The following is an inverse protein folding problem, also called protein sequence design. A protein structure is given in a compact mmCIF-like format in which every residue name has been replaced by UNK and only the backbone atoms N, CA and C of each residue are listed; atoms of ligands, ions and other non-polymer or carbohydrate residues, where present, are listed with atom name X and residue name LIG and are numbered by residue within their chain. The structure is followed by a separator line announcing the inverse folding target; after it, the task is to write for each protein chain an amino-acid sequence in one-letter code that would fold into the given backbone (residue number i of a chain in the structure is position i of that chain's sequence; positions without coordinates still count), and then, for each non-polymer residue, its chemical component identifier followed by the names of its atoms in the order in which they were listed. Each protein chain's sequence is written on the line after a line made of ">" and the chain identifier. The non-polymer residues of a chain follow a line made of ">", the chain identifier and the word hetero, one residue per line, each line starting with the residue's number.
data_IF_350347415990
#
_entry.id   IF_350347415990
#
_cell.length_a   1.000
_cell.length_b   1.000
_cell.length_c   1.000
_cell.angle_alpha   90.00
_cell.angle_beta   90.00
_cell.angle_gamma   90.00
#
_symmetry.space_group_name_H-M   'P 1'
#
loop_
_entity.id
_entity.type
_entity.pdbx_description
1 polymer ?
#
# COMPACT_ATOMS: atom_id res chain seq x y z
N UNK A 1 -38.97 -10.54 8.56
CA UNK A 1 -39.01 -9.23 8.01
C UNK A 1 -39.22 -7.68 9.22
N UNK A 2 -38.18 -6.95 8.89
CA UNK A 2 -37.91 -6.66 7.39
C UNK A 2 -36.70 -5.78 7.81
N UNK A 3 -35.69 -6.01 7.24
CA UNK A 3 -34.62 -4.71 6.32
C UNK A 3 -34.40 -3.75 7.06
N UNK A 4 -33.72 -3.43 6.82
CA UNK A 4 -32.86 -1.85 5.99
C UNK A 4 -33.06 -0.17 7.50
N UNK A 5 -32.30 -0.55 8.44
CA UNK A 5 -32.23 1.16 9.07
C UNK A 5 -30.50 1.08 8.93
N UNK A 6 -29.27 0.46 8.32
CA UNK A 6 -28.25 0.87 7.97
C UNK A 6 -27.86 0.68 6.77
N UNK A 7 -29.06 1.16 5.25
CA UNK A 7 -28.53 1.58 4.21
C UNK A 7 -29.59 2.38 3.56
N UNK A 8 -29.90 3.50 2.97
CA UNK A 8 -28.52 4.28 1.98
C UNK A 8 -29.24 5.83 1.74
N UNK A 9 -28.21 6.89 1.87
CA UNK A 9 -27.87 7.50 0.77
C UNK A 9 -28.96 8.13 -0.50
N UNK A 10 -28.81 9.22 -0.70
CA UNK A 10 -29.20 9.87 -1.93
C UNK A 10 -30.34 10.86 -1.85
N UNK A 11 -30.07 12.05 -1.71
CA UNK A 11 -30.62 13.40 -2.15
C UNK A 11 -29.90 14.33 -3.16
N UNK A 12 -29.69 13.95 -4.33
CA UNK A 12 -29.55 15.26 -4.80
C UNK A 12 -27.84 16.13 -4.48
N UNK A 13 -27.35 16.13 -5.48
CA UNK A 13 -27.04 16.97 -6.09
C UNK A 13 -26.37 17.20 -7.56
N UNK A 14 -27.02 16.88 -9.11
CA UNK A 14 -27.04 17.86 -9.58
C UNK A 14 -26.04 18.91 -10.20
N UNK A 15 -25.01 18.51 -11.26
CA UNK A 15 -25.09 19.12 -12.34
C UNK A 15 -24.27 20.15 -11.79
N UNK A 16 -22.76 20.36 -12.52
CA UNK A 16 -22.07 21.93 -12.85
C UNK A 16 -21.02 21.29 -13.83
N UNK A 17 -20.90 21.91 -14.93
CA UNK A 17 -20.54 22.28 -16.33
C UNK A 17 -18.91 21.52 -16.50
N UNK A 18 -19.31 21.01 -17.66
CA UNK A 18 -17.48 21.11 -18.37
C UNK A 18 -17.66 23.07 -18.75
N UNK A 19 -16.16 22.86 -18.46
CA UNK A 19 -15.35 23.86 -19.30
C UNK A 19 -14.57 23.40 -20.19
N UNK A 20 -14.56 23.81 -21.92
CA UNK A 20 -13.41 23.10 -22.55
C UNK A 20 -12.45 24.39 -22.77
N UNK A 21 -11.40 23.84 -22.97
CA UNK A 21 -10.20 24.05 -23.44
C UNK A 21 -9.55 25.40 -23.22
N UNK A 22 -8.46 25.91 -23.01
CA UNK A 22 -7.34 26.44 -23.44
C UNK A 22 -5.96 25.70 -23.33
N UNK A 23 -5.12 25.51 -24.54
CA UNK A 23 -4.34 24.86 -24.99
C UNK A 23 -2.82 26.49 -25.01
N UNK A 24 -1.46 25.95 -24.41
CA UNK A 24 -0.42 25.91 -25.35
C UNK A 24 0.78 24.69 -24.86
N UNK A 25 1.52 24.36 -25.53
CA UNK A 25 2.20 23.37 -25.71
C UNK A 25 3.83 24.06 -24.79
N UNK A 26 4.58 23.14 -24.55
CA UNK A 26 5.41 21.85 -25.33
C UNK A 26 5.99 21.08 -23.77
N UNK A 27 5.62 20.09 -23.63
CA UNK A 27 6.62 18.98 -24.20
C UNK A 27 7.20 17.82 -22.73
N UNK A 28 6.81 16.64 -23.15
CA UNK A 28 8.07 16.01 -22.45
C UNK A 28 6.54 14.95 -20.91
N UNK A 29 6.88 14.02 -22.62
CA UNK A 29 5.87 12.51 -21.96
C UNK A 29 6.69 12.10 -20.84
N UNK A 30 6.17 11.66 -19.09
CA UNK A 30 6.96 10.48 -18.62
C UNK A 30 6.10 10.92 -17.33
N UNK A 31 5.43 10.04 -17.10
CA UNK A 31 4.84 9.81 -15.51
C UNK A 31 5.32 9.00 -14.75
N UNK A 32 5.90 9.64 -13.63
CA UNK A 32 6.72 8.54 -12.72
C UNK A 32 6.80 8.98 -11.28
N UNK A 33 6.12 8.16 -9.72
CA UNK A 33 6.29 8.48 -8.74
C UNK A 33 6.57 9.77 -7.72
N UNK A 34 5.60 10.16 -7.17
CA UNK A 34 5.68 11.17 -5.91
C UNK A 34 6.20 10.93 -5.05
N UNK A 35 6.98 11.13 -4.20
CA UNK A 35 7.28 10.90 -2.72
C UNK A 35 7.42 12.60 -2.15
N UNK A 36 6.48 12.44 -1.51
CA UNK A 36 5.75 14.10 -0.83
C UNK A 36 6.59 14.16 0.51
N UNK A 37 7.75 14.87 0.65
CA UNK A 37 7.81 15.53 1.74
C UNK A 37 7.87 16.68 1.86
N UNK A 38 6.59 17.03 2.67
CA UNK A 38 5.71 18.08 3.28
C UNK A 38 6.40 18.61 4.71
N UNK A 39 6.71 19.52 5.19
CA UNK A 39 7.40 19.82 6.42
C UNK A 39 6.06 21.00 7.14
N UNK A 40 6.22 20.96 8.54
CA UNK A 40 5.15 21.72 9.15
C UNK A 40 5.78 21.78 11.00
N UNK A 41 5.24 23.10 11.26
CA UNK A 41 6.03 23.45 12.38
C UNK A 41 4.86 22.56 13.85
N UNK A 42 5.16 22.11 14.73
CA UNK A 42 4.98 22.35 16.13
C UNK A 42 6.06 22.84 16.93
N UNK A 43 5.80 23.91 17.94
CA UNK A 43 7.05 23.53 18.53
C UNK A 43 6.28 24.29 20.34
N UNK A 44 5.86 23.25 21.38
CA UNK A 44 5.94 23.65 22.30
C UNK A 44 6.91 24.68 23.50
N UNK A 45 5.98 26.01 23.39
CA UNK A 45 6.91 26.70 24.52
C UNK A 45 7.86 27.38 23.80
N UNK A 46 7.30 28.66 23.79
CA UNK A 46 7.48 29.91 24.03
C UNK A 46 7.33 30.67 22.76
N UNK A 47 6.54 31.83 22.93
CA UNK A 47 6.26 32.79 21.61
C UNK A 47 6.81 33.75 21.83
N UNK A 48 7.57 33.92 20.60
CA UNK A 48 7.99 35.17 20.46
C UNK A 48 7.82 36.03 18.88
N UNK A 49 6.68 36.74 18.76
CA UNK A 49 6.61 37.50 18.08
C UNK A 49 7.28 37.15 16.66
N UNK A 50 6.36 37.08 15.27
CA UNK A 50 6.99 36.58 14.05
C UNK A 50 6.96 35.57 13.66
N UNK A 51 6.87 34.52 14.55
CA UNK A 51 7.45 33.09 13.88
C UNK A 51 6.41 31.89 14.21
N UNK A 52 5.09 32.33 14.03
CA UNK A 52 3.74 31.17 13.88
C UNK A 52 2.81 31.66 13.15
N UNK A 53 3.70 30.60 11.45
CA UNK A 53 2.97 30.18 10.28
C UNK A 53 2.40 29.11 10.22
N UNK A 54 1.54 28.57 10.57
CA UNK A 54 0.80 27.12 10.23
C UNK A 54 0.92 27.12 9.60
N UNK A 55 1.40 26.98 8.37
CA UNK A 55 1.47 26.62 6.82
C UNK A 55 2.40 26.05 6.27
N UNK A 56 1.96 25.01 5.50
CA UNK A 56 3.02 24.74 4.34
C UNK A 56 4.47 25.36 4.00
N UNK A 57 5.54 25.37 4.29
CA UNK A 57 6.47 26.33 4.01
C UNK A 57 7.19 26.12 2.78
N UNK A 58 7.55 24.20 2.57
CA UNK A 58 8.10 23.89 1.49
C UNK A 58 7.27 22.64 0.92
N UNK A 59 7.78 22.20 -0.30
CA UNK A 59 6.94 21.13 -0.58
C UNK A 59 8.55 20.13 -1.81
N UNK A 60 8.84 19.23 -1.37
CA UNK A 60 9.86 18.77 -2.03
C UNK A 60 9.30 17.47 -2.54
N UNK A 61 9.54 16.51 -3.55
CA UNK A 61 9.31 15.38 -4.81
C UNK A 61 10.17 14.97 -4.92
N UNK A 62 10.22 13.31 -4.47
CA UNK A 62 11.32 12.71 -5.57
C UNK A 62 10.63 11.82 -6.40
N UNK A 63 11.26 11.15 -7.47
CA UNK A 63 10.24 10.62 -8.60
C UNK A 63 11.34 9.59 -9.19
N UNK A 64 10.59 8.53 -9.84
CA UNK A 64 11.79 7.75 -10.31
C UNK A 64 11.76 7.39 -11.46
N UNK A 65 12.81 8.41 -12.23
CA UNK A 65 12.71 8.51 -14.07
C UNK A 65 13.25 7.47 -14.41
N UNK A 66 12.92 6.39 -15.65
CA UNK A 66 13.56 5.58 -15.84
C UNK A 66 14.70 4.63 -15.28
N UNK A 67 13.85 4.54 -14.23
CA UNK A 67 14.56 3.11 -13.24
C UNK A 67 15.30 4.34 -12.43
N UNK A 68 15.88 5.11 -12.47
CA UNK A 68 16.64 6.27 -11.24
C UNK A 68 16.04 7.04 -10.82
N UNK A 69 16.14 7.45 -9.08
CA UNK A 69 15.67 8.05 -8.12
C UNK A 69 16.01 9.22 -8.80
N UNK A 70 15.33 10.36 -8.97
CA UNK A 70 15.57 11.96 -9.04
C UNK A 70 14.78 12.47 -8.15
N UNK A 71 15.64 12.99 -7.65
CA UNK A 71 15.65 13.85 -6.04
C UNK A 71 14.79 15.58 -6.89
N UNK A 72 13.92 15.96 -6.71
CA UNK A 72 13.34 17.48 -7.13
C UNK A 72 13.54 18.65 -5.97
N UNK A 73 14.00 19.70 -7.09
CA UNK A 73 14.12 20.86 -6.38
C UNK A 73 13.10 21.17 -4.66
N UNK A 74 13.72 21.91 -3.98
CA UNK A 74 12.64 22.19 -2.52
C UNK A 74 11.84 23.83 -3.39
N UNK A 75 10.78 23.54 -2.86
CA UNK A 75 9.66 24.47 -3.86
C UNK A 75 9.24 25.25 -2.47
N UNK A 76 9.46 26.94 -2.15
CA UNK A 76 9.26 27.04 -0.70
C UNK A 76 10.72 27.46 0.13
N UNK A 77 10.67 27.90 1.09
CA UNK A 77 11.95 28.46 2.00
C UNK A 77 11.99 26.87 3.03
N UNK A 78 13.24 26.49 3.12
CA UNK A 78 13.93 25.84 3.72
C UNK A 78 14.00 26.78 5.41
N UNK A 79 13.01 26.40 6.32
CA UNK A 79 13.27 26.68 7.63
C UNK A 79 13.02 25.85 8.91
N UNK A 80 12.84 25.96 10.27
CA UNK A 80 13.22 24.90 11.27
C UNK A 80 11.62 24.78 11.60
N UNK A 81 11.34 23.00 10.83
CA UNK A 81 10.34 22.48 10.90
C UNK A 81 10.82 21.08 10.98
N UNK A 82 9.18 20.42 10.99
CA UNK A 82 8.79 18.91 11.24
C UNK A 82 8.71 18.58 9.64
N UNK A 83 9.64 17.17 8.91
CA UNK A 83 9.13 16.59 7.88
C UNK A 83 8.01 15.66 7.86
N UNK A 84 7.05 15.51 7.10
CA UNK A 84 6.41 14.35 7.07
C UNK A 84 6.85 13.75 5.81
N UNK A 85 7.10 12.54 6.01
CA UNK A 85 7.42 11.73 4.69
C UNK A 85 6.01 11.24 4.26
N UNK A 86 5.83 11.00 2.89
CA UNK A 86 4.85 9.92 2.44
C UNK A 86 5.76 9.29 1.41
N UNK A 87 5.70 7.78 1.85
CA UNK A 87 5.98 6.83 0.38
C UNK A 87 4.79 5.78 0.05
N UNK A 88 5.11 6.13 -1.45
CA UNK A 88 4.29 5.31 -2.31
C UNK A 88 5.19 4.15 -3.00
N UNK A 89 4.23 3.04 -3.06
CA UNK A 89 5.00 1.49 -3.52
C UNK A 89 4.84 1.73 -5.10
N UNK A 90 5.26 2.65 -5.52
CA UNK A 90 5.36 2.95 -7.34
C UNK A 90 6.11 1.41 -7.59
N UNK A 91 5.60 1.13 -9.03
CA UNK A 91 4.10 1.40 -9.97
C UNK A 91 3.14 0.52 -9.24
N UNK A 92 3.23 0.08 -8.27
CA UNK A 92 2.08 -0.88 -7.19
C UNK A 92 0.74 -0.32 -6.73
N UNK A 93 1.16 0.73 -6.18
CA UNK A 93 0.41 1.84 -5.73
C UNK A 93 0.52 3.41 -6.35
N UNK A 94 -0.36 3.92 -6.42
CA UNK A 94 -0.10 5.60 -6.75
C UNK A 94 -1.10 6.26 -6.82
N UNK A 95 -0.84 7.86 -6.39
CA UNK A 95 -1.94 8.58 -5.83
C UNK A 95 -3.05 9.14 -6.89
N UNK A 96 -4.02 8.77 -6.62
CA UNK A 96 -5.32 9.27 -7.06
C UNK A 96 -6.08 10.52 -6.78
N UNK A 97 -5.55 10.72 -5.42
CA UNK A 97 -6.58 12.14 -5.31
C UNK A 97 -5.27 13.37 -4.05
N UNK A 98 -5.00 14.23 -3.99
CA UNK A 98 -4.90 15.19 -3.65
C UNK A 98 -5.80 16.07 -3.05
N UNK A 99 -6.12 16.06 -1.41
CA UNK A 99 -6.55 16.79 -0.82
C UNK A 99 -6.20 17.70 0.19
N UNK A 100 -6.72 19.04 0.28
CA UNK A 100 -6.02 20.14 0.92
C UNK A 100 -6.75 20.97 0.93
N UNK A 101 -6.43 21.86 2.04
CA UNK A 101 -7.07 23.61 2.32
C UNK A 101 -5.99 24.58 1.87
N UNK A 102 -6.43 26.08 1.94
CA UNK A 102 -6.45 27.10 1.44
C UNK A 102 -7.02 28.37 2.14
N UNK A 103 -6.41 29.35 3.32
CA UNK A 103 -6.63 29.97 3.59
C UNK A 103 -5.82 31.54 2.76
N UNK A 104 -6.66 32.68 3.32
CA UNK A 104 -6.36 34.16 2.77
C UNK A 104 -4.94 34.20 4.05
N UNK A 105 -4.25 35.11 4.19
CA UNK A 105 -3.46 35.76 5.64
C UNK A 105 -3.29 37.10 5.46
N UNK A 106 -2.50 37.59 6.28
CA UNK A 106 -3.13 39.26 6.77
C UNK A 106 -2.77 40.07 5.78
N UNK A 107 -1.64 39.25 4.99
CA UNK A 107 -1.13 40.44 3.65
C UNK A 107 -2.25 40.27 2.50
N UNK A 108 -3.12 39.66 2.40
CA UNK A 108 -3.73 39.20 1.39
C UNK A 108 -3.22 38.04 0.16
N UNK A 109 -2.63 37.73 0.84
CA UNK A 109 -1.94 36.05 -0.16
C UNK A 109 -2.71 34.95 0.42
N UNK A 110 -2.86 34.10 -0.85
CA UNK A 110 -3.82 32.94 -0.15
C UNK A 110 -2.39 31.76 -0.07
N UNK A 111 -2.17 31.02 0.98
CA UNK A 111 -1.33 29.83 1.37
C UNK A 111 -1.95 28.62 1.72
N UNK A 112 -1.71 27.23 0.88
CA UNK A 112 -1.77 26.31 1.20
C UNK A 112 -1.77 25.77 2.65
N UNK A 113 -2.36 25.67 2.85
CA UNK A 113 -2.65 25.12 4.78
C UNK A 113 -2.06 24.12 5.06
N UNK A 114 -3.34 22.87 4.56
CA UNK A 114 -2.87 21.81 4.36
C UNK A 114 -2.90 20.91 2.99
N UNK A 115 -2.51 20.00 3.17
CA UNK A 115 -2.69 18.32 2.11
C UNK A 115 -2.88 16.97 2.66
N UNK A 116 -3.28 16.46 2.27
CA UNK A 116 -3.04 15.04 1.97
C UNK A 116 -3.55 13.94 0.52
N UNK A 117 -3.04 12.85 0.62
CA UNK A 117 -3.21 11.69 -0.82
C UNK A 117 -3.88 10.75 -0.45
N UNK A 118 -4.34 10.51 -1.29
CA UNK A 118 -5.06 9.15 -1.42
C UNK A 118 -4.79 8.35 -2.39
N UNK A 119 -4.82 7.12 -2.33
CA UNK A 119 -3.72 5.95 -3.16
C UNK A 119 -4.98 4.84 -3.89
N UNK A 120 -3.94 4.44 -4.84
CA UNK A 120 -4.87 3.16 -5.69
C UNK A 120 -5.63 1.98 -4.61
N UNK A 121 -4.16 2.12 -3.54
CA UNK A 121 -4.85 0.78 -2.60
C UNK A 121 -5.59 1.20 -1.27
N UNK A 122 -6.56 1.85 -1.24
CA UNK A 122 -7.22 2.97 -0.26
C UNK A 122 -6.67 3.22 0.63
N UNK A 123 -5.20 3.34 0.75
CA UNK A 123 -4.55 4.75 1.28
C UNK A 123 -4.59 5.39 1.60
N UNK A 124 -5.02 6.08 3.15
CA UNK A 124 -4.58 7.78 2.77
C UNK A 124 -3.46 8.37 3.50
N UNK A 125 -2.71 9.17 3.30
CA UNK A 125 -1.84 9.90 3.94
C UNK A 125 -2.49 10.72 4.98
N UNK A 126 -1.19 10.92 5.74
CA UNK A 126 -1.28 11.83 7.33
C UNK A 126 -1.70 13.43 6.65
N UNK A 127 -2.40 14.40 7.04
CA UNK A 127 -2.71 15.94 6.55
C UNK A 127 -1.22 16.31 7.31
N UNK A 128 -0.52 16.72 6.05
CA UNK A 128 0.37 17.79 6.20
C UNK A 128 -0.37 19.21 6.41
N UNK A 129 1.01 19.58 7.50
CA UNK A 129 -0.13 21.27 7.24
C UNK A 129 -1.40 21.37 8.47
N UNK A 130 -1.74 22.27 8.94
CA UNK A 130 -3.10 23.03 10.17
C UNK A 130 -3.96 22.85 8.97
N UNK A 131 -5.14 22.37 8.74
CA UNK A 131 -6.18 22.62 8.29
C UNK A 131 -6.95 24.07 8.04
N UNK A 132 -7.42 24.48 7.08
CA UNK A 132 -7.83 25.44 7.13
C UNK A 132 -9.15 25.76 6.70
N UNK A 133 -10.04 26.61 6.63
CA UNK A 133 -11.37 26.80 6.55
C UNK A 133 -11.80 26.04 4.63
N UNK A 134 -10.93 27.02 3.81
CA UNK A 134 -11.58 26.45 2.28
C UNK A 134 -10.65 25.44 1.53
N UNK A 135 -11.61 24.08 1.16
CA UNK A 135 -10.68 23.25 1.18
C UNK A 135 -10.88 22.66 -0.24
N UNK A 136 -9.75 22.42 -1.14
CA UNK A 136 -9.74 21.50 -2.85
C UNK A 136 -9.49 20.24 -2.64
N UNK A 137 -10.15 19.91 -3.68
CA UNK A 137 -9.76 18.33 -4.32
C UNK A 137 -9.29 17.91 -5.63
N UNK A 138 -8.08 17.82 -5.69
CA UNK A 138 -7.84 17.38 -7.43
C UNK A 138 -7.74 15.69 -7.72
N UNK A 139 -9.12 15.13 -8.54
CA UNK A 139 -8.94 13.73 -8.54
C UNK A 139 -9.19 13.93 -10.17
N UNK A 140 -8.56 12.87 -10.86
CA UNK A 140 -9.26 12.93 -12.72
C UNK A 140 -9.76 10.99 -12.66
N UNK A 141 -10.65 10.63 -12.65
CA UNK A 141 -11.06 9.33 -13.04
C UNK A 141 -9.69 8.80 -13.69
N UNK A 142 -9.88 7.08 -13.55
CA UNK A 142 -9.07 6.59 -14.57
C UNK A 142 -7.27 6.95 -14.67
N UNK A 143 -6.89 8.00 -13.99
CA UNK A 143 -5.61 8.55 -13.95
C UNK A 143 -5.10 8.56 -12.98
N UNK A 144 -3.74 8.91 -12.80
CA UNK A 144 -2.90 8.81 -11.66
C UNK A 144 -2.29 10.18 -11.65
N UNK A 145 -1.90 10.94 -10.35
CA UNK A 145 -0.91 11.83 -10.17
C UNK A 145 0.21 11.62 -10.67
N UNK A 146 0.68 12.41 -11.54
CA UNK A 146 2.14 12.40 -12.41
C UNK A 146 2.73 13.80 -11.82
N UNK A 147 2.17 14.66 -11.22
CA UNK A 147 3.16 15.90 -10.67
C UNK A 147 2.33 16.94 -10.37
N UNK A 148 2.95 18.32 -9.97
CA UNK A 148 2.41 19.48 -9.79
C UNK A 148 2.85 20.52 -10.15
N UNK A 149 2.15 21.53 -10.37
CA UNK A 149 2.50 22.72 -10.54
C UNK A 149 1.92 23.97 -9.53
N UNK A 150 2.53 24.80 -9.46
CA UNK A 150 2.44 26.20 -8.29
C UNK A 150 3.19 27.28 -8.68
N UNK A 151 3.13 27.61 -7.35
CA UNK A 151 3.68 29.33 -7.05
C UNK A 151 4.09 28.99 -5.74
N UNK A 152 5.26 29.26 -5.10
CA UNK A 152 6.07 29.23 -4.07
C UNK A 152 6.76 30.42 -3.70
N UNK A 153 6.77 30.96 -3.10
CA UNK A 153 7.61 32.11 -2.40
C UNK A 153 8.27 31.82 -1.36
N UNK A 154 7.96 32.81 0.28
CA UNK A 154 7.55 32.13 1.28
C UNK A 154 7.52 31.19 1.93
N UNK A 155 5.72 31.04 1.49
CA UNK A 155 5.13 29.74 1.61
C UNK A 155 4.60 29.31 0.48
N UNK A 156 3.95 27.79 0.40
CA UNK A 156 3.12 27.84 -1.08
C UNK A 156 2.08 28.15 -1.00
N UNK A 157 1.69 29.78 -2.38
CA UNK A 157 0.53 30.07 -2.51
C UNK A 157 -0.03 29.72 -3.20
N UNK A 158 -0.06 28.67 -4.29
CA UNK A 158 -0.64 28.10 -5.04
C UNK A 158 0.00 27.06 -5.43
N UNK A 159 -1.31 25.98 -5.62
CA UNK A 159 -0.67 24.23 -5.71
C UNK A 159 -1.48 23.98 -6.94
N UNK A 160 -1.69 23.32 -8.26
CA UNK A 160 -2.09 22.19 -8.98
C UNK A 160 -1.29 20.73 -9.24
N UNK A 161 -2.52 20.24 -9.76
CA UNK A 161 -1.77 18.81 -10.00
C UNK A 161 -2.28 18.83 -11.51
N UNK A 162 -1.41 17.79 -12.13
CA UNK A 162 -0.70 17.09 -13.47
C UNK A 162 -1.61 15.26 -13.10
N UNK A 163 -2.47 15.32 -13.50
CA UNK A 163 -3.11 13.79 -14.54
C UNK A 163 -2.31 12.98 -15.34
N UNK A 164 -2.23 11.89 -15.56
CA UNK A 164 -1.68 10.94 -16.74
C UNK A 164 -2.29 9.61 -16.61
N UNK A 165 -1.98 8.87 -17.99
CA UNK A 165 -2.31 7.59 -17.95
C UNK A 165 -1.91 6.81 -16.34
N UNK A 166 -3.02 5.54 -16.10
CA UNK A 166 -2.39 4.91 -15.16
C UNK A 166 -0.81 4.33 -15.10
N UNK A 167 -0.48 4.00 -14.62
CA UNK A 167 0.89 3.20 -14.48
C UNK A 167 0.67 1.71 -14.71
N UNK A 168 1.61 1.43 -15.98
CA UNK A 168 1.20 -0.34 -16.36
C UNK A 168 2.34 -0.13 -14.92
N UNK A 169 1.96 -1.75 -14.29
CA UNK A 169 2.56 -2.19 -12.99
C UNK A 169 3.38 -3.24 -13.75
N UNK A 170 4.56 -3.83 -13.39
CA UNK A 170 5.09 -4.21 -13.98
C UNK A 170 4.56 -5.57 -14.10
N UNK A 171 4.66 -6.33 -15.60
CA UNK A 171 4.22 -7.90 -15.71
C UNK A 171 4.59 -8.52 -14.56
N UNK A 172 3.47 -9.06 -13.76
CA UNK A 172 3.58 -10.12 -12.41
C UNK A 172 4.08 -11.11 -13.84
N UNK A 173 5.56 -11.58 -12.76
CA UNK A 173 5.55 -12.93 -13.05
C UNK A 173 4.45 -13.77 -13.11
N UNK A 174 4.21 -14.60 -14.43
CA UNK A 174 3.29 -16.06 -14.03
C UNK A 174 3.36 -16.44 -12.47
N UNK A 175 2.09 -16.52 -11.85
CA UNK A 175 1.83 -17.19 -10.94
C UNK A 175 1.66 -18.60 -11.05
N UNK A 176 2.68 -19.46 -10.93
CA UNK A 176 1.57 -20.92 -10.56
C UNK A 176 1.67 -21.43 -9.31
N UNK A 177 0.07 -22.12 -9.24
CA UNK A 177 0.20 -22.81 -8.56
C UNK A 177 0.69 -24.01 -8.46
N UNK A 178 1.21 -24.37 -7.27
CA UNK A 178 2.38 -26.31 -6.96
C UNK A 178 0.68 -27.12 -6.73
N UNK A 179 0.46 -27.93 -6.85
CA UNK A 179 -0.58 -29.17 -6.63
C UNK A 179 -0.58 -29.16 -4.99
N UNK A 180 -1.45 -28.92 -3.95
CA UNK A 180 -1.57 -29.09 -3.24
C UNK A 180 -1.35 -30.28 -2.20
N UNK A 181 -0.81 -30.71 -1.50
CA UNK A 181 -0.90 -31.96 -0.65
C UNK A 181 -1.31 -32.34 0.54
N UNK A 182 -2.02 -33.38 0.75
CA UNK A 182 -2.77 -33.43 2.04
C UNK A 182 -4.00 -33.89 1.80
N UNK A 183 -4.93 -34.35 2.95
CA UNK A 183 -6.50 -34.67 2.49
C UNK A 183 -6.80 -34.27 1.84
N UNK A 184 -8.39 -34.72 1.30
CA UNK A 184 -9.56 -34.12 0.48
C UNK A 184 -10.39 -33.26 1.24
N UNK A 185 -10.45 -33.64 2.68
CA UNK A 185 -11.51 -32.88 3.51
C UNK A 185 -11.54 -31.52 3.56
N UNK A 186 -12.43 -30.69 3.98
CA UNK A 186 -12.80 -29.27 4.47
C UNK A 186 -12.68 -28.15 3.02
N UNK A 187 -13.14 -26.94 3.36
CA UNK A 187 -13.72 -26.17 1.81
C UNK A 187 -12.32 -25.39 1.91
N UNK A 188 -12.44 -25.18 0.08
CA UNK A 188 -11.15 -24.47 -0.19
C UNK A 188 -10.70 -23.16 0.22
N UNK A 189 -9.64 -22.90 0.13
CA UNK A 189 -8.83 -21.44 -0.02
C UNK A 189 -7.91 -21.30 -0.88
N UNK A 190 -7.91 -19.79 -0.69
CA UNK A 190 -6.65 -18.90 -1.38
C UNK A 190 -6.50 -17.75 -1.19
N UNK A 191 -5.30 -17.73 -0.71
CA UNK A 191 -5.03 -16.23 -0.26
C UNK A 191 -4.23 -15.20 -1.53
N UNK A 192 -4.05 -15.99 -2.36
CA UNK A 192 -3.62 -14.76 -3.58
C UNK A 192 -2.05 -14.76 -2.87
N UNK A 193 -1.67 -13.62 -3.14
CA UNK A 193 -0.29 -13.03 -2.75
C UNK A 193 -0.64 -12.19 -1.85
N UNK A 194 -1.60 -11.41 -1.10
CA UNK A 194 -1.76 -10.29 -0.27
C UNK A 194 -2.78 -10.60 0.61
N UNK A 195 -4.09 -11.49 0.62
CA UNK A 195 -4.59 -11.38 1.64
C UNK A 195 -4.60 -12.57 2.95
N UNK A 196 -4.73 -12.09 4.31
CA UNK A 196 -4.37 -12.93 5.12
C UNK A 196 -5.48 -13.37 5.78
N UNK A 197 -6.12 -14.49 5.80
CA UNK A 197 -7.08 -15.05 6.51
C UNK A 197 -6.65 -16.24 7.32
N UNK A 198 -6.96 -16.69 8.40
CA UNK A 198 -6.88 -17.62 9.28
C UNK A 198 -7.81 -19.03 8.70
N UNK A 199 -7.09 -19.74 8.23
CA UNK A 199 -7.61 -20.55 7.90
C UNK A 199 -7.43 -22.00 9.29
N UNK A 200 -8.75 -22.52 9.76
CA UNK A 200 -8.93 -23.69 10.63
C UNK A 200 -9.65 -22.92 11.78
N UNK A 201 -9.24 -23.86 12.75
CA UNK A 201 -9.97 -23.70 14.13
C UNK A 201 -9.15 -22.97 15.30
N UNK A 202 -9.19 -21.97 15.60
CA UNK A 202 -8.11 -21.56 16.74
C UNK A 202 -8.62 -22.23 17.98
N UNK A 203 -7.26 -22.55 18.49
CA UNK A 203 -6.91 -23.48 19.69
C UNK A 203 -6.31 -22.40 20.73
N UNK A 204 -6.72 -23.00 21.83
CA UNK A 204 -6.53 -22.48 23.53
C UNK A 204 -4.92 -22.40 23.33
N UNK A 205 -3.90 -22.88 22.40
CA UNK A 205 -2.98 -22.97 22.88
C UNK A 205 -2.06 -22.52 21.96
N UNK A 206 -2.48 -21.00 21.74
CA UNK A 206 -2.09 -19.91 21.37
C UNK A 206 -1.62 -20.07 19.69
N UNK A 207 -0.60 -19.43 19.03
CA UNK A 207 0.07 -19.23 17.81
C UNK A 207 1.75 -19.48 18.34
N UNK A 208 2.52 -19.76 17.04
CA UNK A 208 4.07 -19.68 16.46
C UNK A 208 4.10 -18.99 15.66
N UNK A 209 5.27 -17.96 15.99
CA UNK A 209 5.32 -17.04 14.85
C UNK A 209 6.81 -17.64 13.93
N UNK A 210 6.87 -17.04 12.97
CA UNK A 210 7.91 -17.33 12.27
C UNK A 210 8.20 -16.10 11.05
N UNK A 211 9.12 -14.80 11.86
CA UNK A 211 8.76 -13.57 11.05
C UNK A 211 10.12 -13.60 9.94
N UNK A 212 9.57 -13.40 8.62
CA UNK A 212 10.71 -13.12 7.53
C UNK A 212 11.68 -11.99 7.80
N UNK A 213 12.78 -11.72 7.36
CA UNK A 213 13.53 -10.84 6.96
C UNK A 213 13.34 -9.81 5.52
N UNK A 214 11.86 -9.51 5.25
CA UNK A 214 11.28 -9.08 4.34
C UNK A 214 12.28 -7.66 4.11
N UNK A 215 12.47 -7.29 2.56
CA UNK A 215 12.21 -8.14 1.28
C UNK A 215 13.35 -9.02 1.21
N UNK A 216 14.49 -9.03 1.72
CA UNK A 216 15.66 -9.56 1.78
C UNK A 216 15.96 -11.36 1.98
N UNK A 217 14.54 -11.68 2.90
CA UNK A 217 14.28 -13.33 3.52
C UNK A 217 12.88 -13.13 2.39
N UNK A 218 12.91 -14.80 1.74
CA UNK A 218 11.93 -15.38 1.06
C UNK A 218 11.57 -16.72 1.24
N UNK A 219 10.78 -17.25 1.33
CA UNK A 219 10.31 -18.68 1.20
C UNK A 219 11.26 -19.48 -0.18
N UNK A 220 11.58 -20.00 -0.45
CA UNK A 220 12.07 -21.23 -1.06
C UNK A 220 11.25 -22.46 -1.40
N UNK A 221 10.84 -23.32 -0.04
CA UNK A 221 10.52 -24.48 -0.10
C UNK A 221 9.08 -24.94 0.99
N UNK A 222 8.23 -25.07 1.09
CA UNK A 222 7.62 -25.77 2.31
C UNK A 222 7.06 -27.28 2.52
N UNK A 223 7.96 -27.92 3.69
CA UNK A 223 8.09 -29.46 3.87
C UNK A 223 6.72 -29.39 4.48
N UNK A 224 6.23 -30.83 4.75
CA UNK A 224 4.86 -30.71 5.80
C UNK A 224 4.97 -32.51 5.76
N UNK A 225 4.07 -32.62 6.68
CA UNK A 225 3.90 -34.16 7.27
C UNK A 225 2.23 -33.79 7.22
N UNK A 226 1.55 -35.04 6.98
CA UNK A 226 0.18 -35.13 7.17
C UNK A 226 -0.02 -36.76 7.64
N UNK A 227 -1.14 -36.81 8.66
CA UNK A 227 -1.80 -38.29 8.82
C UNK A 227 -2.93 -38.30 8.79
N UNK A 228 -3.81 -39.47 9.04
CA UNK A 228 -4.97 -39.68 9.16
C UNK A 228 -4.97 -39.85 10.85
N UNK A 229 -5.35 -38.86 11.97
CA UNK A 229 -5.33 -38.87 12.62
C UNK A 229 -6.59 -39.16 13.11
N UNK A 230 -6.72 -40.21 14.43
CA UNK A 230 -7.85 -40.73 15.18
C UNK A 230 -8.80 -39.65 15.48
N UNK A 231 -9.91 -39.44 14.98
CA UNK A 231 -11.26 -38.60 15.06
C UNK A 231 -11.22 -37.48 13.68
N UNK A 232 -10.20 -37.30 13.29
CA UNK A 232 -10.87 -36.76 11.76
C UNK A 232 -10.99 -38.08 10.78
N UNK A 233 -11.81 -37.33 9.84
CA UNK A 233 -12.65 -37.72 9.37
C UNK A 233 -11.87 -38.26 7.36
N UNK A 234 -10.90 -37.53 7.14
CA UNK A 234 -9.82 -37.15 6.20
C UNK A 234 -8.24 -36.91 7.04
N UNK A 235 -7.46 -37.09 6.31
CA UNK A 235 -6.18 -36.73 6.50
C UNK A 235 -5.43 -35.23 6.84
N UNK A 236 -5.35 -34.86 7.98
CA UNK A 236 -4.40 -33.73 8.53
C UNK A 236 -3.29 -33.07 8.40
N UNK A 237 -2.82 -32.41 7.96
CA UNK A 237 -1.51 -31.73 7.81
C UNK A 237 -0.93 -31.12 9.49
N UNK A 238 0.05 -32.69 9.71
CA UNK A 238 0.16 -32.09 11.23
C UNK A 238 1.87 -31.73 11.33
N UNK A 239 2.46 -31.41 10.30
CA UNK A 239 3.83 -30.74 10.42
C UNK A 239 4.14 -29.81 9.15
N UNK A 240 4.37 -28.32 8.99
CA UNK A 240 4.56 -27.19 8.58
C UNK A 240 6.21 -27.23 9.09
N UNK A 241 7.85 -26.68 8.00
CA UNK A 241 8.53 -26.76 7.91
C UNK A 241 8.81 -25.52 7.00
N UNK A 242 9.36 -24.61 7.01
CA UNK A 242 9.55 -23.28 6.07
C UNK A 242 11.03 -23.31 6.00
N UNK A 243 11.19 -23.22 4.50
CA UNK A 243 12.75 -23.19 4.32
C UNK A 243 12.81 -21.80 3.42
N UNK A 244 14.19 -21.08 3.82
CA UNK A 244 14.33 -19.47 3.15
C UNK A 244 15.42 -19.59 2.06
N UNK A 245 15.47 -18.38 1.66
CA UNK A 245 17.01 -18.28 1.44
C UNK A 245 17.97 -17.98 2.14
N UNK A 246 17.46 -17.66 3.43
CA UNK A 246 18.48 -17.61 4.08
C UNK A 246 18.58 -18.62 5.44
N UNK A 247 17.53 -19.12 5.98
CA UNK A 247 17.29 -20.55 7.23
C UNK A 247 16.26 -21.12 6.81
N UNK A 248 16.11 -22.38 7.50
CA UNK A 248 15.05 -23.16 7.98
C UNK A 248 14.12 -22.56 9.26
N UNK A 249 12.98 -23.20 9.06
CA UNK A 249 12.29 -23.02 10.41
C UNK A 249 12.50 -23.72 11.47
N UNK A 250 12.08 -23.98 12.59
CA UNK A 250 11.86 -25.19 13.34
C UNK A 250 10.74 -25.86 12.50
N UNK A 251 10.49 -27.39 12.81
CA UNK A 251 9.09 -27.86 12.51
C UNK A 251 7.83 -27.61 13.45
N UNK A 252 6.82 -26.91 12.52
CA UNK A 252 5.73 -26.26 13.11
C UNK A 252 4.60 -27.52 13.40
N UNK A 253 4.26 -28.45 14.88
CA UNK A 253 3.69 -29.44 15.04
C UNK A 253 3.61 -30.92 14.83
N UNK A 254 3.33 -32.12 14.57
CA UNK A 254 4.39 -32.94 14.83
C UNK A 254 4.93 -33.97 13.56
N UNK A 255 5.48 -34.19 13.34
CA UNK A 255 6.20 -34.82 12.09
C UNK A 255 5.42 -36.60 12.01
N UNK A 256 5.28 -37.07 11.53
CA UNK A 256 4.29 -37.78 10.84
C UNK A 256 4.91 -39.14 9.75
N UNK A 257 4.59 -40.13 9.51
CA UNK A 257 5.47 -41.01 8.37
C UNK A 257 5.26 -40.42 7.03
N UNK A 258 3.93 -39.88 6.61
CA UNK A 258 4.01 -39.36 5.15
C UNK A 258 4.54 -37.52 5.24
N UNK A 259 5.36 -37.57 4.56
CA UNK A 259 5.86 -36.32 4.03
C UNK A 259 5.68 -36.23 2.56
N UNK A 260 5.66 -34.48 2.20
CA UNK A 260 5.58 -33.86 1.44
C UNK A 260 6.62 -32.73 1.70
N UNK A 261 7.07 -31.89 0.20
CA UNK A 261 7.96 -31.16 -0.34
C UNK A 261 7.04 -29.97 -1.54
N UNK A 262 6.76 -28.90 -1.28
CA UNK A 262 6.80 -28.13 -2.07
C UNK A 262 7.83 -27.25 -2.42
N UNK A 263 8.53 -27.66 -3.24
CA UNK A 263 9.40 -26.71 -3.89
C UNK A 263 9.38 -26.14 -5.30
N UNK A 264 10.16 -25.34 -6.32
CA UNK A 264 10.15 -25.37 -7.69
C UNK A 264 11.53 -24.43 -8.02
N UNK A 265 12.58 -25.00 -8.56
CA UNK A 265 13.70 -24.46 -9.20
C UNK A 265 14.24 -22.97 -9.74
N UNK A 266 14.50 -22.07 -8.61
CA UNK A 266 14.25 -20.73 -9.49
C UNK A 266 13.23 -19.69 -9.17
N UNK A 267 12.39 -20.23 -8.26
CA UNK A 267 11.23 -19.79 -7.87
C UNK A 267 11.43 -19.57 -6.26
N UNK A 268 10.37 -18.33 -5.78
CA UNK A 268 10.25 -18.06 -4.39
C UNK A 268 8.44 -18.20 -4.25
N UNK A 269 8.13 -18.66 -2.92
CA UNK A 269 6.53 -18.48 -2.52
C UNK A 269 6.05 -17.42 -2.88
N UNK A 270 4.67 -17.26 -2.85
CA UNK A 270 4.40 -15.85 -2.56
C UNK A 270 2.57 -15.54 -2.15
N UNK A 271 2.22 -17.26 -2.22
CA UNK A 271 1.24 -17.13 -1.88
C UNK A 271 1.37 -18.39 -1.34
N UNK A 272 -0.49 -18.73 -0.23
CA UNK A 272 -0.58 -19.84 -0.47
C UNK A 272 -2.22 -20.84 -0.51
N UNK A 273 -3.08 -21.76 -0.46
CA UNK A 273 -3.78 -22.22 -1.16
C UNK A 273 -3.95 -23.29 -0.57
N UNK A 274 -5.17 -24.22 -0.34
CA UNK A 274 -6.00 -25.38 0.55
C UNK A 274 -6.95 -25.89 0.73
N UNK A 275 -6.66 -26.51 1.43
CA UNK A 275 -8.26 -26.89 2.25
C UNK A 275 -8.26 -26.65 3.73
N UNK A 276 -9.20 -26.77 4.37
CA UNK A 276 -9.29 -26.50 6.14
C UNK A 276 -10.57 -26.43 6.59
N UNK A 277 -10.95 -27.07 7.77
CA UNK A 277 -12.29 -27.03 8.27
C UNK A 277 -11.89 -26.74 9.87
N UNK A 278 -12.13 -27.18 10.40
CA UNK A 278 -11.90 -27.44 11.52
C UNK A 278 -10.23 -27.71 11.59
N UNK A 279 -9.63 -28.47 11.27
CA UNK A 279 -8.13 -28.49 11.10
C UNK A 279 -7.60 -28.47 9.37
N UNK A 280 -6.24 -28.54 8.99
CA UNK A 280 -5.40 -27.87 7.81
C UNK A 280 -5.68 -29.48 7.09
N UNK A 281 -6.32 -29.61 6.01
CA UNK A 281 -6.85 -30.49 5.30
C UNK A 281 -5.19 -30.66 4.39
N UNK A 282 -5.41 -29.70 3.30
CA UNK A 282 -4.69 -29.72 2.57
C UNK A 282 -3.72 -28.62 2.03
N UNK A 283 -2.24 -28.34 2.20
CA UNK A 283 -1.71 -27.17 1.97
C UNK A 283 -0.66 -27.44 0.31
N UNK A 284 -0.66 -26.29 -0.45
CA UNK A 284 -0.42 -25.71 -1.54
C UNK A 284 0.79 -24.36 -1.56
N UNK A 285 1.33 -24.33 -2.63
CA UNK A 285 1.97 -22.66 -2.39
C UNK A 285 1.70 -22.08 -3.91
N UNK A 286 1.46 -20.93 -3.94
CA UNK A 286 2.01 -20.16 -4.93
C UNK A 286 3.16 -19.90 -5.18
N UNK A 287 3.63 -20.26 -5.81
CA UNK A 287 5.64 -19.08 -6.67
C UNK A 287 5.76 -18.51 -8.00
N UNK A 288 6.58 -17.80 -8.00
CA UNK A 288 6.84 -16.74 -9.08
C UNK A 288 8.16 -17.16 -9.23
N UNK A 289 8.79 -17.05 -10.25
CA UNK A 289 10.39 -16.71 -10.99
C UNK A 289 10.98 -15.72 -9.79
N UNK A 290 12.47 -16.30 -9.14
CA UNK A 290 13.32 -15.43 -8.80
C UNK A 290 13.79 -14.51 -9.57
N UNK A 291 13.57 -13.21 -9.80
CA UNK A 291 14.60 -12.21 -10.18
C UNK A 291 15.74 -11.89 -9.84
N UNK A 292 16.87 -12.51 -10.18
CA UNK A 292 18.03 -12.22 -10.34
C UNK A 292 17.86 -10.22 -10.39
#
# INVERSE_FOLDING_TARGET
>A
MDKAYRAERIKRIKRIKQNKSGSSRSGGTSADRADLAVQNKCLNDTCTRWSCLESIQFVKFEYVKAGKTIVGPIHGVYGRGFTQKFVVDYPNEYITSVEGTCDPVSDGSNWVRSLSFKTSKGRASPTCGVPGKRTFVFESKGRALVGFHGRAGWAIDAIGAHFGPLPIPPPRPPVEKLQGKGGEGGTSWDDGVFDVEDHGKQTMLGYEEFELGYPSEYITAVEGCYDKVFGSASEVITMLKFKTNVRTSPPFGLESTSSFKLEKEGHKVVGFHGKASHELHQFGVSVVPITK
#
